data_IF_720024776076
#
_entry.id   IF_720024776076
#
_cell.length_a   1.000
_cell.length_b   1.000
_cell.length_c   1.000
_cell.angle_alpha   90.00
_cell.angle_beta   90.00
_cell.angle_gamma   90.00
#
_symmetry.space_group_name_H-M   'P 1'
#
loop_
_entity.id
_entity.type
_entity.pdbx_description
1 polymer ?
#
# COMPACT_ATOMS: atom_id res chain seq x y z
N UNK A 1 -6.11 18.56 -2.93
CA UNK A 1 -5.78 17.31 -2.72
C UNK A 1 -5.54 16.46 -1.31
N UNK A 2 -4.66 17.51 -0.58
CA UNK A 2 -4.18 17.72 0.45
C UNK A 2 -5.13 17.48 1.73
N UNK A 3 -6.48 17.91 1.43
CA UNK A 3 -7.47 18.01 2.69
C UNK A 3 -8.08 16.84 3.34
N UNK A 4 -8.52 15.87 2.04
CA UNK A 4 -8.68 14.20 1.91
C UNK A 4 -7.91 13.10 2.87
N UNK A 5 -6.26 13.80 2.37
CA UNK A 5 -5.88 12.60 3.06
C UNK A 5 -5.83 12.77 4.32
N UNK A 6 -5.58 13.98 4.65
CA UNK A 6 -5.24 14.62 6.34
C UNK A 6 -6.09 13.99 7.36
N UNK A 7 -7.47 14.16 6.57
CA UNK A 7 -8.94 13.70 7.29
C UNK A 7 -8.85 12.23 7.05
N UNK A 8 -8.14 11.46 6.30
CA UNK A 8 -8.59 10.25 6.11
C UNK A 8 -7.41 9.33 7.09
N UNK A 9 -6.50 9.81 7.61
CA UNK A 9 -5.22 9.28 8.68
C UNK A 9 -5.99 8.51 9.64
N UNK A 10 -6.67 9.62 10.45
CA UNK A 10 -7.48 8.90 11.62
C UNK A 10 -8.12 7.94 11.55
N UNK A 11 -9.03 7.73 10.68
CA UNK A 11 -9.97 6.57 10.48
C UNK A 11 -9.04 5.61 10.08
N UNK A 12 -8.13 5.43 9.01
CA UNK A 12 -6.50 4.65 8.40
C UNK A 12 -6.64 3.70 10.15
N UNK A 13 -6.17 5.11 10.74
CA UNK A 13 -5.15 4.64 11.86
C UNK A 13 -6.06 3.59 12.82
N UNK A 14 -7.58 4.21 13.34
CA UNK A 14 -8.34 3.33 13.75
C UNK A 14 -8.66 2.12 13.67
N UNK A 15 -9.23 1.97 12.05
CA UNK A 15 -9.34 0.85 11.65
C UNK A 15 -8.27 -0.34 11.73
N UNK A 16 -6.89 -0.04 11.04
CA UNK A 16 -5.62 -0.56 11.23
C UNK A 16 -5.28 -1.13 12.80
N UNK A 17 -5.43 -0.16 14.19
CA UNK A 17 -5.30 -0.51 15.05
C UNK A 17 -6.16 -1.64 15.75
N UNK A 18 -7.22 -1.55 15.26
CA UNK A 18 -8.31 -2.30 15.41
C UNK A 18 -8.53 -3.66 14.83
N UNK A 19 -8.21 -3.94 13.17
CA UNK A 19 -8.07 -4.71 12.26
C UNK A 19 -6.66 -5.63 13.05
N UNK A 20 -4.91 -5.11 13.75
CA UNK A 20 -4.65 -5.92 14.40
C UNK A 20 -4.40 -6.45 15.53
N UNK A 21 -5.30 -5.63 16.43
CA UNK A 21 -5.77 -6.42 17.66
C UNK A 21 -6.63 -7.54 17.89
N UNK A 22 -7.70 -7.55 16.42
CA UNK A 22 -8.26 -8.68 16.38
C UNK A 22 -7.85 -9.51 14.79
N UNK A 23 -6.43 -9.57 14.80
CA UNK A 23 -5.33 -9.82 13.91
C UNK A 23 -6.63 -10.29 12.23
N UNK A 24 -7.22 -9.38 12.11
CA UNK A 24 -8.29 -9.61 10.99
C UNK A 24 -7.90 -8.35 9.59
N UNK A 25 -6.63 -8.09 9.74
CA UNK A 25 -6.11 -6.92 8.96
C UNK A 25 -6.16 -7.79 7.58
N UNK A 26 -6.49 -8.62 6.80
CA UNK A 26 -6.57 -8.93 5.66
C UNK A 26 -8.32 -8.47 5.14
N UNK A 27 -9.27 -9.13 6.62
CA UNK A 27 -10.51 -8.56 5.84
C UNK A 27 -11.42 -7.37 6.21
N UNK A 28 -10.43 -7.06 7.15
CA UNK A 28 -10.62 -5.21 6.60
C UNK A 28 -10.34 -4.50 5.96
N UNK A 29 -8.95 -4.83 5.06
CA UNK A 29 -8.81 -4.89 3.60
C UNK A 29 -9.75 -5.20 2.90
N UNK A 30 -10.55 -6.00 2.66
CA UNK A 30 -11.42 -6.99 1.50
C UNK A 30 -12.62 -5.48 1.90
N UNK A 31 -12.92 -5.54 3.32
CA UNK A 31 -14.11 -4.68 3.41
C UNK A 31 -13.93 -2.87 3.14
N UNK A 32 -12.93 -2.57 3.02
CA UNK A 32 -12.40 -1.45 2.99
C UNK A 32 -12.00 -1.06 1.57
N UNK A 33 -11.76 -2.30 0.98
CA UNK A 33 -11.86 -2.64 -0.63
C UNK A 33 -13.01 -2.15 -1.07
N UNK A 34 -13.89 -2.73 -0.99
CA UNK A 34 -15.17 -3.04 -1.30
C UNK A 34 -16.21 -1.46 -0.97
N UNK A 35 -15.74 -1.15 0.03
CA UNK A 35 -16.39 -0.25 0.01
C UNK A 35 -16.02 1.23 -0.59
N UNK A 36 -14.94 1.28 -0.79
CA UNK A 36 -13.94 2.12 -1.59
C UNK A 36 -14.75 1.90 -3.26
N UNK A 37 -15.20 0.61 -3.81
CA UNK A 37 -15.31 0.77 -5.18
C UNK A 37 -16.66 1.08 -5.19
N UNK A 38 -17.96 1.03 -4.05
CA UNK A 38 -19.27 1.15 -3.89
C UNK A 38 -19.33 2.65 -4.01
N UNK A 39 -18.47 3.35 -3.65
CA UNK A 39 -18.50 4.94 -3.12
C UNK A 39 -17.27 5.64 -4.77
N UNK A 40 -16.99 4.53 -5.36
CA UNK A 40 -16.92 4.94 -6.71
C UNK A 40 -17.89 5.00 -7.99
N UNK A 41 -19.17 4.24 -7.68
CA UNK A 41 -20.13 3.86 -8.43
C UNK A 41 -20.96 5.18 -8.63
N UNK A 42 -21.15 5.68 -9.83
CA UNK A 42 -21.48 6.87 -10.43
C UNK A 42 -23.30 6.98 -9.62
N UNK A 43 -23.98 6.29 -9.19
CA UNK A 43 -24.80 6.52 -8.45
C UNK A 43 -24.70 6.77 -6.84
N UNK A 44 -23.77 6.03 -6.47
CA UNK A 44 -23.54 6.28 -5.35
C UNK A 44 -22.81 7.53 -5.04
N UNK A 45 -21.78 7.95 -5.93
CA UNK A 45 -21.24 9.00 -5.76
C UNK A 45 -21.93 10.59 -6.05
N UNK A 46 -23.10 10.60 -6.93
CA UNK A 46 -24.10 11.48 -7.42
C UNK A 46 -25.08 11.62 -5.83
N UNK A 47 -25.35 10.20 -5.27
CA UNK A 47 -26.18 10.34 -3.31
C UNK A 47 -24.95 10.56 -2.51
N UNK A 48 -23.69 10.33 -2.55
CA UNK A 48 -22.80 10.68 -1.64
C UNK A 48 -22.63 12.76 -1.97
N UNK A 49 -23.30 13.38 -3.35
CA UNK A 49 -23.17 14.65 -3.25
C UNK A 49 -24.36 15.24 -3.10
N UNK A 50 -25.60 14.70 -2.92
CA UNK A 50 -26.81 15.24 -2.29
C UNK A 50 -26.55 15.58 -0.97
N UNK A 51 -27.14 16.57 -0.42
CA UNK A 51 -27.68 17.05 0.49
C UNK A 51 -28.79 16.14 1.31
N UNK A 52 -28.45 14.72 1.87
CA UNK A 52 -29.30 13.73 2.45
C UNK A 52 -28.89 13.88 4.18
N UNK A 53 -29.56 13.57 5.06
CA UNK A 53 -29.48 13.00 6.11
C UNK A 53 -28.13 11.82 6.11
N UNK A 54 -27.33 12.52 6.86
CA UNK A 54 -26.99 11.16 7.26
C UNK A 54 -27.07 9.76 7.28
N UNK A 55 -27.55 9.71 8.13
CA UNK A 55 -28.39 8.59 8.44
C UNK A 55 -29.00 7.61 7.54
N UNK A 56 -30.00 8.54 6.76
CA UNK A 56 -30.54 8.13 5.64
C UNK A 56 -29.53 7.38 4.43
N UNK A 57 -28.07 7.66 4.54
CA UNK A 57 -27.11 7.43 3.37
C UNK A 57 -26.90 6.25 4.18
N UNK A 58 -26.28 6.49 5.67
CA UNK A 58 -25.48 4.90 6.10
C UNK A 58 -25.66 4.05 6.12
N UNK A 59 -27.63 3.86 6.17
CA UNK A 59 -28.37 2.84 6.34
C UNK A 59 -28.57 2.44 4.51
N UNK A 60 -28.38 3.34 3.74
CA UNK A 60 -28.41 2.82 2.13
C UNK A 60 -26.91 2.42 2.36
N UNK A 61 -26.02 2.94 2.05
CA UNK A 61 -24.80 2.52 2.08
C UNK A 61 -24.53 0.89 2.85
N UNK A 62 -25.59 0.97 4.07
CA UNK A 62 -24.77 -0.21 4.35
C UNK A 62 -25.79 -1.46 4.18
N UNK A 63 -26.93 -1.12 3.55
CA UNK A 63 -27.68 -2.31 2.98
C UNK A 63 -27.14 -2.94 1.26
N UNK A 64 -26.39 -1.58 1.14
CA UNK A 64 -25.42 -2.03 -0.52
C UNK A 64 -24.07 -3.26 0.16
N UNK A 65 -23.67 -2.56 1.85
CA UNK A 65 -22.62 -3.27 1.59
C UNK A 65 -23.14 -4.39 2.91
N UNK A 66 -24.33 -4.70 2.96
CA UNK A 66 -24.36 -5.28 4.26
C UNK A 66 -23.64 -7.06 4.33
N UNK A 67 -23.64 -7.30 2.99
CA UNK A 67 -23.32 -8.82 2.84
C UNK A 67 -21.60 -9.10 3.00
N UNK A 68 -20.93 -8.28 3.14
CA UNK A 68 -19.65 -8.36 3.07
C UNK A 68 -19.08 -7.34 4.49
N UNK A 69 -19.64 -6.65 4.83
CA UNK A 69 -19.21 -6.00 6.33
C UNK A 69 -19.88 -6.36 7.84
N UNK A 70 -19.07 -6.74 8.44
CA UNK A 70 -18.92 -6.46 10.13
C UNK A 70 -19.70 -5.85 11.03
N UNK A 71 -19.82 -5.98 11.72
CA UNK A 71 -20.89 -5.16 12.54
C UNK A 71 -19.48 -4.12 13.13
N UNK A 72 -18.41 -4.09 12.53
CA UNK A 72 -17.14 -3.25 13.06
C UNK A 72 -17.17 -2.46 12.17
N UNK A 73 -17.33 -2.77 11.04
CA UNK A 73 -17.36 -1.97 9.59
C UNK A 73 -18.57 -1.09 9.39
N UNK A 74 -19.58 -1.47 9.91
CA UNK A 74 -20.63 -0.97 10.09
C UNK A 74 -21.06 0.66 10.85
N UNK A 75 -20.07 0.38 11.96
CA UNK A 75 -19.62 1.29 12.66
C UNK A 75 -18.52 2.22 11.92
N UNK A 76 -17.72 1.43 11.37
CA UNK A 76 -16.78 2.65 10.80
C UNK A 76 -17.59 3.57 9.70
N UNK A 77 -18.33 3.00 9.04
CA UNK A 77 -19.13 3.71 7.90
C UNK A 77 -20.16 4.68 8.83
N UNK A 78 -20.67 4.42 9.85
CA UNK A 78 -22.04 5.23 10.35
C UNK A 78 -20.99 6.35 10.73
N UNK A 79 -20.33 6.29 11.69
CA UNK A 79 -19.27 7.76 11.78
C UNK A 79 -18.57 8.30 11.18
N UNK A 80 -18.00 7.58 9.49
CA UNK A 80 -17.55 8.10 8.67
C UNK A 80 -18.78 9.36 7.53
N UNK A 81 -19.97 8.29 7.52
CA UNK A 81 -21.39 9.39 7.18
C UNK A 81 -21.48 10.74 8.27
N UNK A 82 -21.91 10.18 9.46
CA UNK A 82 -22.18 11.39 10.42
C UNK A 82 -21.30 12.42 10.06
N UNK A 83 -20.02 12.36 9.55
CA UNK A 83 -19.00 13.15 9.68
C UNK A 83 -19.13 13.66 8.36
N UNK A 84 -20.29 13.49 7.62
CA UNK A 84 -20.31 13.72 5.62
C UNK A 84 -18.81 13.35 5.08
N UNK A 85 -18.22 11.84 5.43
CA UNK A 85 -16.74 11.97 4.87
C UNK A 85 -16.72 10.70 4.52
N UNK A 86 -17.56 9.86 3.82
CA UNK A 86 -17.66 8.83 3.05
C UNK A 86 -17.57 8.84 1.69
N UNK A 87 -16.86 10.18 1.49
CA UNK A 87 -16.14 10.24 -0.35
C UNK A 87 -14.53 10.04 -0.11
N UNK A 88 -14.44 9.88 0.98
CA UNK A 88 -12.79 10.13 1.49
C UNK A 88 -12.66 8.42 1.38
N UNK A 89 -13.66 7.19 1.77
CA UNK A 89 -12.84 6.06 2.08
C UNK A 89 -12.41 5.70 0.69
N UNK A 90 -11.99 6.05 -0.78
CA UNK A 90 -10.57 5.49 -1.00
C UNK A 90 -9.36 6.18 -0.97
N UNK A 91 -9.20 7.11 -0.15
CA UNK A 91 -7.95 7.47 0.38
C UNK A 91 -7.68 7.00 2.00
N UNK A 92 -8.77 6.06 2.45
CA UNK A 92 -8.88 5.54 3.23
C UNK A 92 -8.20 4.36 3.44
N UNK A 93 -8.52 3.42 2.41
CA UNK A 93 -8.00 2.35 1.82
C UNK A 93 -6.00 2.27 1.67
N UNK A 94 -6.39 3.44 0.61
CA UNK A 94 -4.56 3.52 0.52
C UNK A 94 -3.41 3.95 2.04
N UNK A 95 -4.31 4.58 2.39
CA UNK A 95 -3.88 4.61 3.86
C UNK A 95 -3.69 3.45 4.36
N UNK A 96 -5.19 2.49 5.01
CA UNK A 96 -4.68 1.51 5.58
C UNK A 96 -3.73 0.11 4.94
N UNK A 97 -3.73 0.37 3.61
CA UNK A 97 -2.70 -0.26 3.04
C UNK A 97 -1.35 -0.23 3.26
N UNK A 98 -1.22 1.52 2.87
CA UNK A 98 0.22 1.52 3.76
C UNK A 98 0.77 1.31 5.11
N UNK A 99 -0.36 1.70 5.81
CA UNK A 99 -0.08 1.32 7.90
C UNK A 99 0.11 -0.49 7.01
N UNK A 100 -1.00 -1.21 6.94
CA UNK A 100 -0.65 -2.70 6.63
C UNK A 100 1.14 -3.15 6.07
N UNK A 101 1.31 -2.18 4.89
CA UNK A 101 2.89 -2.69 4.46
C UNK A 101 3.66 -2.12 5.41
N UNK A 102 3.53 -1.02 6.51
CA UNK A 102 4.30 -0.75 7.12
C UNK A 102 4.85 -1.40 9.01
N UNK A 103 3.34 -1.62 8.79
CA UNK A 103 3.53 -2.82 9.87
C UNK A 103 3.58 -4.34 9.37
N UNK A 104 3.52 -5.06 8.60
CA UNK A 104 4.05 -6.14 8.11
C UNK A 104 5.67 -6.14 7.77
N UNK A 105 5.99 -4.80 8.12
CA UNK A 105 7.36 -4.35 7.62
C UNK A 105 7.85 -4.72 6.30
N UNK A 106 6.51 -4.88 5.18
CA UNK A 106 6.89 -5.00 4.13
C UNK A 106 8.21 -4.46 3.03
N UNK A 107 9.21 -4.26 2.90
CA UNK A 107 9.93 -3.43 2.57
C UNK A 107 10.18 -3.98 0.75
N UNK A 108 9.85 -3.23 0.14
CA UNK A 108 9.43 -3.16 -1.51
C UNK A 108 10.85 -2.93 -1.98
N UNK A 109 12.01 -3.89 -2.33
CA UNK A 109 13.21 -4.14 -2.98
C UNK A 109 12.79 -3.70 -4.43
N UNK A 110 13.31 -3.21 -5.34
CA UNK A 110 13.51 -3.28 -6.76
C UNK A 110 14.94 -3.45 -7.03
N UNK A 111 14.92 -4.54 -7.66
CA UNK A 111 15.67 -5.37 -8.75
C UNK A 111 16.08 -5.22 -9.56
N UNK A 112 17.31 -4.48 -10.08
CA UNK A 112 17.31 -3.71 -11.80
C UNK A 112 18.64 -4.67 -12.07
N UNK A 113 18.71 -5.79 -12.61
CA UNK A 113 19.21 -6.91 -13.35
C UNK A 113 19.24 -6.82 -15.14
N UNK A 114 20.62 -6.74 -15.43
CA UNK A 114 20.66 -7.20 -16.87
C UNK A 114 19.91 -8.50 -17.43
N UNK A 115 20.05 -9.57 -16.87
CA UNK A 115 19.22 -10.52 -17.33
C UNK A 115 18.18 -10.93 -16.35
N UNK A 116 17.27 -11.76 -16.62
CA UNK A 116 15.62 -12.56 -16.13
C UNK A 116 16.64 -13.20 -14.95
N UNK A 117 16.56 -12.83 -13.84
CA UNK A 117 17.20 -13.65 -12.49
C UNK A 117 16.43 -15.00 -12.67
N UNK A 118 17.03 -16.49 -12.43
CA UNK A 118 16.65 -16.97 -11.50
C UNK A 118 15.79 -17.53 -10.31
N UNK A 119 14.80 -18.30 -9.95
CA UNK A 119 14.09 -18.32 -8.61
C UNK A 119 15.35 -18.55 -7.67
N UNK A 120 16.09 -19.18 -7.97
CA UNK A 120 17.10 -19.41 -6.94
C UNK A 120 17.83 -18.45 -6.60
N UNK A 121 18.27 -17.04 -7.20
CA UNK A 121 18.78 -16.26 -7.14
C UNK A 121 18.03 -15.06 -6.32
N UNK A 122 16.89 -15.23 -6.69
CA UNK A 122 15.65 -14.63 -5.85
C UNK A 122 15.66 -14.87 -4.67
N UNK A 123 15.44 -16.01 -4.12
CA UNK A 123 15.62 -16.46 -3.11
C UNK A 123 16.66 -16.29 -2.17
N UNK A 124 17.93 -16.35 -2.62
CA UNK A 124 18.91 -15.56 -2.14
C UNK A 124 19.00 -14.24 -1.72
N UNK A 125 18.24 -13.89 -2.72
CA UNK A 125 18.49 -11.68 -2.31
C UNK A 125 17.15 -11.33 -1.68
N UNK A 126 16.43 -12.59 -1.82
CA UNK A 126 14.90 -12.00 -0.24
C UNK A 126 16.01 -12.29 0.77
N UNK A 127 16.77 -13.80 0.98
CA UNK A 127 17.21 -14.01 2.32
C UNK A 127 17.89 -13.19 3.17
N UNK A 128 19.18 -12.75 2.60
CA UNK A 128 19.86 -11.63 2.67
C UNK A 128 19.51 -10.39 2.69
N UNK A 129 18.12 -9.60 2.23
CA UNK A 129 17.69 -8.66 2.61
C UNK A 129 16.83 -8.78 3.36
N UNK A 130 16.35 -9.85 4.09
CA UNK A 130 15.05 -10.32 4.76
C UNK A 130 16.05 -10.32 6.26
N UNK A 131 17.16 -10.37 5.51
CA UNK A 131 18.51 -10.47 7.31
C UNK A 131 18.39 -8.93 7.50
N UNK A 132 18.90 -8.32 6.37
CA UNK A 132 19.33 -6.89 6.28
C UNK A 132 18.32 -6.02 7.20
N UNK A 133 17.43 -6.11 6.33
CA UNK A 133 16.24 -5.15 7.12
C UNK A 133 15.77 -5.76 7.87
N UNK A 134 15.92 -7.30 8.37
CA UNK A 134 15.19 -7.60 9.35
C UNK A 134 13.35 -7.52 9.68
N UNK A 135 13.11 -7.86 8.20
CA UNK A 135 11.46 -7.10 7.49
C UNK A 135 11.57 -8.56 6.63
N UNK A 136 9.97 -8.52 6.16
CA UNK A 136 9.59 -9.08 5.00
C UNK A 136 9.61 -8.48 3.58
N UNK A 137 10.19 -9.26 2.87
CA UNK A 137 10.90 -8.28 1.39
C UNK A 137 10.10 -8.38 0.46
N UNK A 138 9.20 -7.37 -0.58
CA UNK A 138 8.66 -7.99 -1.20
C UNK A 138 9.35 -7.42 -3.04
N UNK A 139 10.23 -8.05 -3.37
CA UNK A 139 10.92 -8.31 -4.69
C UNK A 139 10.06 -7.43 -5.91
N UNK A 140 10.69 -5.99 -6.37
CA UNK A 140 10.14 -5.77 -7.59
C UNK A 140 11.07 -5.78 -8.40
N UNK A 141 11.38 -6.75 -9.97
CA UNK A 141 12.66 -7.25 -10.48
C UNK A 141 12.02 -6.52 -12.06
N UNK A 142 12.90 -5.73 -12.49
CA UNK A 142 12.94 -4.83 -13.71
C UNK A 142 14.45 -5.26 -13.94
N UNK A 143 14.42 -5.14 -15.45
CA UNK A 143 15.23 -6.18 -16.36
C UNK A 143 15.83 -4.33 -17.29
N UNK A 144 16.98 -4.28 -16.89
CA UNK A 144 17.18 -3.01 -17.59
C UNK A 144 18.68 -3.50 -18.33
N UNK A 145 18.67 -3.41 -19.51
CA UNK A 145 19.81 -4.02 -20.14
C UNK A 145 21.48 -2.72 -20.28
N UNK A 146 20.93 -1.79 -19.55
CA UNK A 146 22.17 -1.21 -19.54
C UNK A 146 22.83 -1.06 -18.60
N UNK A 147 22.46 -1.84 -17.68
CA UNK A 147 23.63 -2.24 -16.85
C UNK A 147 24.55 -3.51 -17.45
N UNK A 148 24.91 -3.72 -18.28
CA UNK A 148 26.13 -4.81 -19.36
C UNK A 148 25.30 -5.85 -18.47
N UNK A 149 26.45 -6.25 -17.32
CA UNK A 149 26.33 -7.24 -16.49
C UNK A 149 26.33 -6.74 -14.63
N UNK A 150 25.85 -7.52 -13.75
CA UNK A 150 25.38 -6.89 -12.54
C UNK A 150 23.69 -6.69 -11.91
N UNK A 151 23.80 -6.53 -10.66
CA UNK A 151 22.55 -6.32 -10.32
C UNK A 151 22.98 -5.21 -9.19
N UNK A 152 21.40 -3.97 -9.19
CA UNK A 152 21.49 -3.17 -8.74
C UNK A 152 20.36 -3.06 -7.56
N UNK A 153 20.47 -2.49 -6.68
CA UNK A 153 19.09 -2.95 -5.47
C UNK A 153 18.87 -1.84 -4.79
N UNK A 154 17.58 -1.58 -5.04
CA UNK A 154 17.26 -0.59 -4.47
C UNK A 154 16.11 -0.79 -3.47
N UNK A 155 16.14 -0.40 -2.58
CA UNK A 155 15.18 -0.52 -0.99
C UNK A 155 15.35 0.86 -0.08
N UNK A 156 13.71 1.44 -0.88
CA UNK A 156 13.49 3.18 -0.55
C UNK A 156 14.54 3.80 -0.99
N UNK A 157 15.34 4.28 -0.27
CA UNK A 157 16.47 4.99 0.01
C UNK A 157 18.04 4.67 -0.01
N UNK A 158 17.99 3.32 0.24
CA UNK A 158 19.52 2.54 -0.17
C UNK A 158 19.34 1.80 -1.06
N UNK A 159 20.56 2.10 -1.86
CA UNK A 159 21.06 1.92 -3.06
C UNK A 159 22.28 1.27 -3.16
N UNK A 160 22.30 -0.27 -3.37
CA UNK A 160 23.28 -1.44 -3.53
C UNK A 160 23.20 -1.70 -4.94
N UNK A 161 24.83 -0.71 -5.58
CA UNK A 161 25.26 -1.04 -6.93
C UNK A 161 26.11 -1.90 -6.89
N UNK A 162 25.97 -3.49 -7.12
CA UNK A 162 26.94 -4.57 -7.92
C UNK A 162 26.97 -5.04 -9.48
N UNK A 163 26.61 -3.67 -9.89
CA UNK A 163 26.33 -3.01 -11.57
C UNK A 163 28.00 -3.31 -11.37
N UNK A 164 28.50 -3.43 -13.06
CA UNK A 164 30.18 -3.91 -13.35
C UNK A 164 29.80 -1.94 -14.14
N UNK A 165 28.62 -1.54 -14.36
CA UNK A 165 29.02 -0.21 -14.69
C UNK A 165 29.66 0.63 -13.79
N UNK A 166 28.84 0.37 -12.40
CA UNK A 166 28.90 1.58 -11.32
C UNK A 166 30.66 1.28 -11.04
N UNK A 167 31.11 0.35 -11.16
CA UNK A 167 32.53 -0.54 -10.90
C UNK A 167 33.57 0.08 -11.86
N UNK A 168 33.10 0.15 -13.19
CA UNK A 168 34.06 0.95 -14.07
C UNK A 168 33.72 2.14 -14.10
N UNK A 169 32.64 2.92 -13.55
CA UNK A 169 32.76 4.52 -13.37
C UNK A 169 33.33 4.75 -12.42
N UNK A 170 33.58 4.41 -10.78
CA UNK A 170 34.40 4.55 -9.76
C UNK A 170 35.91 4.47 -10.27
N UNK A 171 36.34 3.38 -11.19
CA UNK A 171 37.90 3.17 -11.49
C UNK A 171 38.67 4.51 -12.17
N UNK A 172 37.33 4.76 -12.91
CA UNK A 172 37.51 6.06 -14.14
C UNK A 172 37.91 7.32 -13.52
N UNK A 173 36.90 7.81 -12.33
CA UNK A 173 37.11 8.46 -11.21
C UNK A 173 38.48 8.74 -10.40
N UNK A 174 38.63 7.43 -9.77
CA UNK A 174 40.21 6.94 -9.37
C UNK A 174 41.08 7.40 -10.33
N UNK A 175 41.20 7.50 -12.17
CA UNK A 175 42.19 7.22 -12.35
C UNK A 175 42.52 8.99 -12.89
N UNK A 176 41.10 9.82 -12.27
CA UNK A 176 41.09 10.60 -13.14
C UNK A 176 41.62 12.08 -11.81
N UNK A 177 41.78 11.58 -10.69
CA UNK A 177 42.05 12.19 -9.57
C UNK A 177 43.65 12.21 -9.58
#
# INVERSE_FOLDING_TARGET
MSEFVTVARPYAKAAFDFAVEHNSVERWQDMLAFAAEVTKNDQMAELLSGALAPETLSEAFIAICGEQLDENGQNLIKVMAENNRLKVLPDVLEQFIHLRAASEAIAEVEVISANQLSDEQLAVIVSAMEKRLSRKVKLNCKIDKSVMAGIIIRAGDMVIDGSVRGRLERLADVLQS
#
